data_IF_136062435409
#
_entry.id   IF_136062435409
#
_cell.length_a   1.000
_cell.length_b   1.000
_cell.length_c   1.000
_cell.angle_alpha   90.00
_cell.angle_beta   90.00
_cell.angle_gamma   90.00
#
_symmetry.space_group_name_H-M   'P 1'
#
loop_
_entity.id
_entity.type
_entity.pdbx_description
1 polymer ?
#
# COMPACT_ATOMS: atom_id res chain seq x y z
N UNK A 1 9.93 -18.13 -16.40
CA UNK A 1 8.72 -17.87 -16.04
C UNK A 1 9.27 -16.49 -15.15
N UNK A 2 8.22 -15.39 -15.22
CA UNK A 2 8.69 -14.17 -14.26
C UNK A 2 7.86 -14.57 -12.84
N UNK A 3 8.73 -14.58 -11.69
CA UNK A 3 8.57 -15.31 -10.57
C UNK A 3 7.39 -13.98 -9.79
N UNK A 4 7.67 -13.23 -10.26
CA UNK A 4 6.99 -11.82 -9.34
C UNK A 4 5.12 -11.63 -9.79
N UNK A 5 5.23 -12.21 -11.54
CA UNK A 5 3.80 -12.16 -11.85
C UNK A 5 3.19 -13.52 -11.07
N UNK A 6 4.15 -14.12 -11.16
CA UNK A 6 3.19 -15.71 -10.30
C UNK A 6 2.71 -14.89 -8.43
N UNK A 7 3.87 -14.61 -8.36
CA UNK A 7 3.34 -13.93 -6.65
C UNK A 7 2.19 -13.06 -6.66
N UNK A 8 2.15 -12.13 -7.58
CA UNK A 8 1.17 -11.40 -7.96
C UNK A 8 -0.18 -11.69 -8.00
N UNK A 9 -0.29 -12.98 -8.93
CA UNK A 9 -1.69 -13.65 -8.88
C UNK A 9 -1.74 -14.76 -7.61
N UNK A 10 -1.16 -14.86 -7.06
CA UNK A 10 -1.00 -15.27 -5.62
C UNK A 10 -2.09 -14.51 -4.64
N UNK A 11 -1.26 -13.31 -4.14
CA UNK A 11 -1.40 -11.98 -3.63
C UNK A 11 -2.92 -11.22 -3.63
N UNK A 12 -3.22 -11.18 -5.23
CA UNK A 12 -4.41 -10.98 -5.60
C UNK A 12 -5.80 -11.81 -5.26
N UNK A 13 -4.98 -12.71 -5.31
CA UNK A 13 -6.09 -14.48 -5.60
C UNK A 13 -6.45 -14.50 -3.75
N UNK A 14 -5.60 -14.31 -2.77
CA UNK A 14 -5.47 -14.43 -1.50
C UNK A 14 -6.33 -13.53 -1.01
N UNK A 15 -6.13 -11.91 -1.41
CA UNK A 15 -6.95 -10.50 -1.22
C UNK A 15 -8.30 -10.48 -1.21
N UNK A 16 -8.37 -11.30 -2.74
CA UNK A 16 -9.83 -10.92 -3.38
C UNK A 16 -10.59 -12.08 -2.48
N UNK A 17 -10.13 -13.33 -1.80
CA UNK A 17 -10.75 -14.53 -1.56
C UNK A 17 -11.47 -15.27 -2.68
N UNK A 18 -11.17 -14.87 -3.57
CA UNK A 18 -11.85 -15.64 -4.66
C UNK A 18 -11.12 -15.39 -6.15
N UNK A 19 -11.25 -16.65 -6.81
CA UNK A 19 -10.23 -16.59 -8.34
C UNK A 19 -10.85 -16.15 -9.32
N UNK A 20 -11.93 -15.82 -8.96
CA UNK A 20 -12.93 -14.95 -10.29
C UNK A 20 -12.92 -13.52 -9.83
N UNK A 21 -12.80 -12.92 -9.18
CA UNK A 21 -12.49 -11.62 -8.79
C UNK A 21 -10.88 -10.98 -8.99
N UNK A 22 -9.94 -11.89 -7.82
CA UNK A 22 -8.79 -11.57 -8.57
C UNK A 22 -8.55 -11.90 -10.76
N UNK A 23 -9.32 -12.99 -11.38
CA UNK A 23 -9.12 -12.92 -12.42
C UNK A 23 -9.57 -11.81 -13.15
N UNK A 24 -10.57 -10.84 -12.93
CA UNK A 24 -11.06 -9.96 -13.34
C UNK A 24 -10.17 -8.89 -12.92
N UNK A 25 -9.46 -8.52 -11.76
CA UNK A 25 -8.61 -7.52 -11.78
C UNK A 25 -7.38 -7.59 -12.62
N UNK A 26 -6.40 -8.65 -12.35
CA UNK A 26 -5.55 -8.93 -13.45
C UNK A 26 -5.75 -9.58 -15.28
N UNK A 27 -6.96 -9.11 -15.44
CA UNK A 27 -7.33 -9.53 -17.00
C UNK A 27 -7.10 -11.05 -17.39
N UNK A 28 -7.29 -11.70 -16.29
CA UNK A 28 -7.13 -13.35 -16.91
C UNK A 28 -8.75 -13.82 -16.32
N UNK A 29 -8.83 -15.47 -16.80
CA UNK A 29 -9.66 -16.55 -16.71
C UNK A 29 -9.28 -16.56 -14.70
N UNK A 30 -10.33 -16.76 -14.21
CA UNK A 30 -10.55 -17.48 -12.78
C UNK A 30 -9.78 -18.71 -13.23
N UNK A 31 -9.87 -19.46 -14.03
CA UNK A 31 -9.22 -20.78 -14.19
C UNK A 31 -7.44 -21.32 -14.67
N UNK A 32 -7.33 -19.59 -15.06
CA UNK A 32 -5.65 -19.23 -15.30
C UNK A 32 -5.27 -18.79 -13.86
N UNK A 33 -5.93 -18.21 -13.22
CA UNK A 33 -5.76 -17.93 -11.88
C UNK A 33 -5.70 -19.50 -10.95
N UNK A 34 -6.65 -20.11 -11.22
CA UNK A 34 -6.17 -21.46 -10.32
C UNK A 34 -5.58 -22.29 -11.19
N UNK A 35 -4.78 -22.46 -12.10
CA UNK A 35 -3.61 -22.99 -12.64
C UNK A 35 -2.18 -22.62 -12.38
N UNK A 36 -2.37 -21.58 -12.08
CA UNK A 36 -0.83 -19.90 -11.78
C UNK A 36 -0.38 -20.54 -10.28
N UNK A 37 -1.64 -20.58 -9.82
CA UNK A 37 -1.78 -21.14 -7.93
C UNK A 37 -1.08 -22.52 -8.18
N UNK A 38 -1.85 -23.66 -8.37
CA UNK A 38 -1.83 -24.94 -8.34
C UNK A 38 -0.17 -25.29 -8.90
N UNK A 39 0.24 -24.46 -9.95
CA UNK A 39 2.06 -24.79 -10.06
C UNK A 39 2.47 -24.14 -9.09
N UNK A 40 2.40 -23.22 -8.61
CA UNK A 40 3.08 -22.81 -7.26
C UNK A 40 2.64 -23.25 -6.02
N UNK A 41 2.15 -24.33 -6.05
CA UNK A 41 1.92 -25.13 -4.60
C UNK A 41 2.70 -26.24 -4.88
N UNK A 42 2.47 -27.04 -6.53
CA UNK A 42 3.44 -28.14 -6.81
C UNK A 42 4.82 -27.86 -6.93
N UNK A 43 5.13 -26.53 -6.99
CA UNK A 43 6.55 -25.88 -7.14
C UNK A 43 7.23 -26.16 -5.26
N UNK A 44 6.41 -25.40 -4.46
CA UNK A 44 6.88 -24.87 -3.13
C UNK A 44 6.63 -26.51 -2.74
N UNK A 45 5.69 -27.52 -3.20
CA UNK A 45 5.50 -28.76 -2.22
C UNK A 45 4.32 -28.47 -1.21
N UNK A 46 3.58 -27.82 -1.16
CA UNK A 46 2.88 -27.22 -0.34
C UNK A 46 1.75 -26.40 -0.61
N UNK A 47 0.41 -26.95 0.30
CA UNK A 47 -0.80 -26.16 -0.62
C UNK A 47 -1.28 -24.67 0.38
N UNK A 48 -1.36 -23.69 -0.63
CA UNK A 48 -1.47 -22.27 0.37
C UNK A 48 -2.97 -21.87 0.02
N UNK A 49 -3.66 -22.60 -0.41
CA UNK A 49 -5.24 -21.89 -0.29
C UNK A 49 -5.46 -23.96 0.00
N UNK A 50 -6.86 -23.36 1.12
CA UNK A 50 -7.57 -24.84 1.32
C UNK A 50 -8.82 -25.45 -0.31
N UNK A 51 -8.81 -26.37 -0.52
CA UNK A 51 -9.99 -26.93 -1.52
C UNK A 51 -11.02 -26.62 -1.53
N UNK A 52 -11.58 -25.55 -1.06
CA UNK A 52 -13.02 -25.54 -1.15
C UNK A 52 -13.80 -24.82 -2.83
N UNK A 53 -14.76 -25.48 -2.58
CA UNK A 53 -15.76 -24.90 -4.57
C UNK A 53 -16.35 -23.81 -3.51
N UNK A 54 -16.71 -23.58 -2.18
CA UNK A 54 -17.50 -22.42 -1.87
C UNK A 54 -16.42 -21.18 -1.57
N UNK A 55 -15.19 -21.13 -0.58
CA UNK A 55 -14.70 -19.84 -0.87
C UNK A 55 -13.51 -20.27 -0.69
N UNK A 56 -12.15 -19.27 -1.19
CA UNK A 56 -11.08 -19.31 -1.47
C UNK A 56 -10.56 -19.18 -0.23
N UNK A 57 -9.80 -19.82 0.78
CA UNK A 57 -9.50 -19.38 2.09
C UNK A 57 -7.74 -20.04 2.03
N UNK A 58 -7.02 -19.35 2.93
CA UNK A 58 -5.70 -19.58 3.24
C UNK A 58 -5.56 -20.89 4.11
N UNK A 59 -4.49 -21.69 4.01
CA UNK A 59 -3.89 -22.32 4.89
C UNK A 59 -2.56 -21.58 5.74
N UNK A 60 -2.11 -22.16 6.76
CA UNK A 60 -1.23 -21.67 7.67
C UNK A 60 0.22 -21.18 6.61
N UNK A 61 0.21 -22.20 5.83
CA UNK A 61 1.55 -22.18 5.22
C UNK A 61 1.01 -20.97 3.82
N UNK A 62 0.15 -20.65 3.62
CA UNK A 62 -0.46 -19.48 2.73
C UNK A 62 -0.11 -18.50 3.45
N UNK A 63 -0.88 -18.51 4.70
CA UNK A 63 -0.45 -16.80 5.32
C UNK A 63 0.73 -16.31 5.91
N UNK A 64 1.43 -17.21 5.87
CA UNK A 64 2.90 -17.02 6.05
C UNK A 64 3.39 -16.65 5.07
N UNK A 65 3.15 -17.22 3.18
CA UNK A 65 4.03 -16.88 2.32
C UNK A 65 3.06 -16.00 1.89
N UNK A 66 1.86 -15.04 2.08
CA UNK A 66 0.94 -13.90 1.92
C UNK A 66 2.23 -12.58 2.69
N UNK A 67 2.27 -12.95 4.04
CA UNK A 67 2.98 -11.97 5.03
C UNK A 67 4.42 -11.65 3.84
N UNK A 68 4.94 -12.80 3.41
CA UNK A 68 6.38 -12.21 3.15
C UNK A 68 6.45 -11.99 1.08
N UNK A 69 4.98 -11.89 0.69
CA UNK A 69 5.06 -11.83 -0.62
C UNK A 69 4.36 -10.09 -0.46
N UNK A 70 4.13 -9.66 0.62
CA UNK A 70 3.74 -8.05 0.78
C UNK A 70 5.17 -7.48 0.87
N UNK A 71 6.02 -8.14 1.86
CA UNK A 71 7.45 -7.37 1.75
C UNK A 71 8.14 -7.51 1.23
N UNK A 72 7.92 -8.46 -0.14
CA UNK A 72 8.87 -8.17 -1.07
C UNK A 72 7.92 -7.43 -2.33
N UNK A 73 6.71 -7.40 -2.39
CA UNK A 73 6.34 -6.10 -2.36
C UNK A 73 6.57 -4.96 -2.32
N UNK A 74 6.46 -4.47 -1.21
CA UNK A 74 7.25 -3.50 -0.51
C UNK A 74 8.43 -3.13 -0.40
N UNK A 75 8.87 -3.55 -0.46
CA UNK A 75 10.60 -3.62 -1.20
C UNK A 75 10.87 -3.13 -2.59
N UNK A 76 10.13 -3.44 -3.11
CA UNK A 76 10.28 -3.04 -4.86
C UNK A 76 9.51 -1.71 -4.49
N UNK A 77 8.62 -1.69 -4.09
CA UNK A 77 7.84 -0.33 -4.05
C UNK A 77 9.01 0.91 -3.61
N UNK A 78 9.41 0.36 -2.40
CA UNK A 78 10.57 1.41 -1.71
C UNK A 78 11.54 1.41 -2.54
N UNK A 79 12.28 0.76 -3.19
CA UNK A 79 13.44 0.95 -4.33
C UNK A 79 13.30 1.92 -5.66
N UNK A 80 11.61 1.64 -5.90
CA UNK A 80 11.24 2.69 -7.29
C UNK A 80 10.93 3.87 -6.15
N UNK A 81 10.50 3.97 -5.40
CA UNK A 81 10.26 5.51 -4.62
C UNK A 81 11.80 6.28 -4.39
N UNK A 82 12.79 5.67 -4.11
CA UNK A 82 14.15 5.60 -3.53
C UNK A 82 14.90 6.80 -5.44
N UNK A 83 14.34 5.96 -6.35
CA UNK A 83 14.82 6.09 -7.26
C UNK A 83 14.25 7.56 -8.02
N UNK A 84 13.30 7.39 -7.71
CA UNK A 84 12.38 9.22 -8.08
C UNK A 84 12.78 10.10 -7.48
N UNK A 85 13.09 9.73 -5.75
CA UNK A 85 13.59 11.00 -4.83
C UNK A 85 14.87 11.38 -5.60
N UNK A 86 15.62 10.42 -6.30
CA UNK A 86 17.20 10.57 -6.65
C UNK A 86 16.86 12.04 -7.60
N UNK A 87 15.77 12.05 -8.29
CA UNK A 87 15.48 13.08 -9.69
C UNK A 87 14.94 13.78 -9.33
N UNK A 88 14.51 14.09 -8.32
CA UNK A 88 13.69 15.66 -8.16
C UNK A 88 13.74 15.56 -6.28
N UNK A 89 14.62 16.86 -5.82
CA UNK A 89 14.22 17.24 -4.71
C UNK A 89 12.61 18.09 -4.34
N UNK A 90 12.07 17.18 -3.33
CA UNK A 90 10.77 18.00 -2.99
C UNK A 90 10.80 19.38 -3.04
N UNK A 91 9.89 20.04 -3.74
CA UNK A 91 9.85 21.56 -3.50
C UNK A 91 8.41 21.57 -3.94
N UNK A 92 8.11 23.08 -3.29
CA UNK A 92 6.73 23.69 -3.35
C UNK A 92 5.78 23.71 -1.65
N UNK A 93 5.11 24.24 -1.79
CA UNK A 93 4.45 24.15 -0.49
C UNK A 93 3.52 23.48 -0.22
N UNK A 94 3.68 23.10 1.33
CA UNK A 94 3.32 21.97 2.37
C UNK A 94 2.26 22.71 2.97
N UNK A 95 1.08 22.37 3.13
CA UNK A 95 -0.07 23.14 4.22
C UNK A 95 -0.49 21.80 4.64
N UNK A 96 0.08 21.74 6.40
CA UNK A 96 -0.43 21.12 7.55
C UNK A 96 -1.23 21.60 8.74
N UNK A 97 -2.51 21.16 9.08
CA UNK A 97 -3.05 21.60 9.98
C UNK A 97 -3.13 20.18 11.04
N UNK A 98 -2.75 21.06 12.20
CA UNK A 98 -2.31 20.59 13.24
C UNK A 98 -3.72 20.92 14.26
N UNK A 99 -3.92 20.10 15.29
CA UNK A 99 -4.27 20.63 16.40
C UNK A 99 -3.29 21.17 17.56
N UNK A 100 -3.62 22.00 18.74
CA UNK A 100 -3.17 22.55 19.74
C UNK A 100 -1.98 22.17 19.90
N UNK A 101 -2.55 20.73 20.35
CA UNK A 101 -1.38 19.53 20.94
C UNK A 101 -0.40 19.11 19.78
N UNK A 102 -0.31 19.16 18.36
CA UNK A 102 0.28 19.62 17.54
C UNK A 102 1.66 20.03 17.92
N UNK A 103 1.68 20.95 18.50
CA UNK A 103 3.26 21.66 19.19
C UNK A 103 3.98 20.34 19.74
N UNK A 104 3.68 19.50 20.59
CA UNK A 104 4.35 18.66 20.41
C UNK A 104 5.55 17.93 18.93
N UNK A 105 4.90 18.17 18.09
CA UNK A 105 5.19 17.75 17.01
C UNK A 105 6.41 18.62 16.53
N UNK A 106 6.80 19.42 16.79
CA UNK A 106 7.56 20.25 16.69
C UNK A 106 8.82 20.40 16.08
N UNK A 107 9.91 19.50 17.04
CA UNK A 107 10.74 18.71 16.64
C UNK A 107 10.73 17.81 15.83
N UNK A 108 9.73 16.69 15.29
CA UNK A 108 9.56 16.13 14.16
C UNK A 108 9.53 17.79 12.76
N UNK A 109 8.22 18.25 12.77
CA UNK A 109 8.76 19.07 11.86
C UNK A 109 9.92 19.77 11.68
N UNK A 110 10.41 20.46 12.48
CA UNK A 110 12.05 21.37 12.20
C UNK A 110 12.77 19.72 11.23
N UNK A 111 12.87 18.77 12.18
CA UNK A 111 13.47 17.85 11.44
C UNK A 111 13.27 17.74 9.77
N UNK A 112 11.83 17.94 9.66
CA UNK A 112 11.27 17.44 8.19
C UNK A 112 12.13 18.59 7.28
N UNK A 113 11.48 19.97 7.73
CA UNK A 113 12.09 21.48 7.49
C UNK A 113 13.57 21.13 6.78
N UNK A 114 14.36 20.91 7.65
CA UNK A 114 16.13 20.43 7.08
C UNK A 114 16.62 19.93 6.05
N UNK A 115 15.71 18.32 6.61
CA UNK A 115 15.46 17.44 5.59
C UNK A 115 15.04 17.58 3.95
N UNK A 116 14.00 19.04 4.16
CA UNK A 116 13.38 19.55 3.10
C UNK A 116 13.69 20.50 2.77
N UNK A 117 14.40 21.38 2.66
CA UNK A 117 14.45 22.81 2.57
C UNK A 117 14.18 23.43 1.56
N UNK A 118 13.59 22.83 0.18
CA UNK A 118 13.15 23.85 -0.63
C UNK A 118 11.04 23.33 -0.46
N UNK A 119 10.90 22.91 0.32
CA UNK A 119 9.82 22.59 1.37
C UNK A 119 9.23 23.77 2.11
N UNK A 120 8.35 24.61 1.53
CA UNK A 120 7.79 25.69 1.94
C UNK A 120 6.48 24.89 3.34
N UNK A 121 6.75 25.11 4.36
CA UNK A 121 5.55 24.54 5.06
C UNK A 121 4.84 25.84 5.86
N UNK A 122 3.17 25.69 5.68
CA UNK A 122 2.81 26.66 6.05
C UNK A 122 1.54 25.71 6.86
N UNK A 123 1.71 26.11 8.49
CA UNK A 123 1.14 25.59 9.56
C UNK A 123 0.28 26.14 10.00
N UNK A 124 -1.35 25.61 10.22
CA UNK A 124 -2.15 25.84 10.82
C UNK A 124 -2.21 25.21 12.03
N UNK A 125 -2.49 25.97 13.11
CA UNK A 125 -2.76 24.86 14.57
C UNK A 125 -4.35 25.58 14.92
N UNK A 126 -5.15 24.88 14.59
CA UNK A 126 -6.65 25.23 14.99
C UNK A 126 -7.11 24.48 15.29
N UNK A 127 -8.27 23.79 16.49
CA UNK A 127 -9.08 22.54 17.04
C UNK A 127 -10.00 22.57 16.26
N UNK A 128 -10.40 23.48 14.99
CA UNK A 128 -11.34 23.39 13.91
C UNK A 128 -11.10 21.75 13.44
N UNK A 129 -12.15 21.20 13.37
CA UNK A 129 -12.35 20.13 12.22
C UNK A 129 -12.51 20.46 10.60
N UNK A 130 -11.29 20.81 10.41
CA UNK A 130 -11.69 21.15 9.24
C UNK A 130 -12.01 20.11 8.29
N UNK A 131 -13.24 20.45 7.67
CA UNK A 131 -13.61 19.31 6.02
C UNK A 131 -13.05 19.04 4.98
N UNK A 132 -11.53 18.25 4.84
CA UNK A 132 -10.24 18.31 4.01
C UNK A 132 -11.20 17.99 2.88
N UNK A 133 -12.20 16.72 2.81
CA UNK A 133 -12.51 16.56 1.37
C UNK A 133 -14.21 15.94 1.88
N UNK A 134 -14.80 16.40 0.67
CA UNK A 134 -16.49 16.50 0.41
C UNK A 134 -16.27 15.00 -0.12
N UNK A 135 -16.48 13.89 0.89
CA UNK A 135 -16.45 12.60 0.27
C UNK A 135 -15.36 11.30 0.93
N UNK A 136 -14.66 11.61 2.20
CA UNK A 136 -14.18 10.89 3.37
C UNK A 136 -14.85 10.33 4.50
N UNK A 137 -15.66 9.62 4.32
CA UNK A 137 -16.51 9.11 5.78
C UNK A 137 -15.36 8.20 6.41
N UNK A 138 -14.29 8.84 7.56
CA UNK A 138 -14.22 8.13 8.44
C UNK A 138 -13.05 8.59 9.27
N UNK A 139 -13.65 8.70 10.93
CA UNK A 139 -13.37 9.94 11.68
C UNK A 139 -12.17 9.57 12.47
N UNK A 140 -11.23 8.59 11.74
CA UNK A 140 -9.54 8.68 12.65
C UNK A 140 -8.49 8.78 11.34
N UNK A 141 -8.58 9.83 10.31
CA UNK A 141 -7.25 9.70 9.61
C UNK A 141 -7.43 11.17 8.52
N UNK A 142 -7.65 12.35 9.75
CA UNK A 142 -7.53 13.92 9.56
C UNK A 142 -5.66 14.09 9.84
N UNK A 143 -5.25 13.64 9.31
CA UNK A 143 -3.88 13.61 8.90
C UNK A 143 -3.31 13.31 7.72
N UNK A 144 -2.88 14.33 7.12
CA UNK A 144 -1.89 14.48 6.38
C UNK A 144 -2.78 14.31 4.99
N UNK A 145 -2.98 15.74 4.05
CA UNK A 145 -3.39 16.35 2.43
C UNK A 145 -1.69 16.85 2.22
N UNK A 146 -1.48 16.02 1.29
CA UNK A 146 -0.77 16.62 0.33
C UNK A 146 -1.27 17.28 -0.85
N UNK A 147 -1.26 18.53 -0.49
CA UNK A 147 -1.43 18.77 -2.04
C UNK A 147 -0.58 19.79 -2.83
N UNK A 148 -0.03 18.75 -4.11
CA UNK A 148 1.32 19.07 -4.78
C UNK A 148 0.30 20.25 -5.69
N UNK A 149 0.34 21.23 -6.09
CA UNK A 149 -0.15 22.22 -7.35
C UNK A 149 1.48 22.17 -8.00
N UNK A 150 1.04 22.09 -9.25
CA UNK A 150 2.18 22.21 -9.94
C UNK A 150 2.50 23.81 -10.75
#
# INVERSE_FOLDING_TARGET
MDSLGSLNVFVQAAEARSFTVAGRQLGVSSSAIGKAVARMEERLGVRLFHRSTRSVTLTAEGSLFLERCRRIFSEIEAAELELLKTHEAPRGTLRVSLPLAGMLMMPTLVAFMRAYPEIMMDLDFSDRVVDVIEGASTPWCALLMLTTRV
#
